data_IF_177952731659
#
_entry.id   IF_177952731659
#
_cell.length_a   1.000
_cell.length_b   1.000
_cell.length_c   1.000
_cell.angle_alpha   90.00
_cell.angle_beta   90.00
_cell.angle_gamma   90.00
#
_symmetry.space_group_name_H-M   'P 1'
#
loop_
_entity.id
_entity.type
_entity.pdbx_description
1 polymer ?
2 non-polymer ?
3 non-polymer ?
4 water ?
#
# COMPACT_ATOMS: atom_id res chain seq x y z
N UNK A 1 0.87 -3.92 -3.18
CA UNK A 1 -0.15 -4.94 -3.22
C UNK A 1 -1.19 -4.66 -2.13
N UNK A 2 -1.59 -5.68 -1.35
CA UNK A 2 -2.67 -5.49 -0.39
C UNK A 2 -2.15 -5.01 0.97
N UNK A 3 -1.00 -4.33 0.95
CA UNK A 3 -0.38 -3.83 2.15
C UNK A 3 -0.03 -2.34 2.00
N UNK A 4 0.07 -1.65 3.12
CA UNK A 4 0.41 -0.24 3.15
C UNK A 4 -0.84 0.58 3.46
N UNK A 5 -0.94 1.72 2.80
CA UNK A 5 -2.06 2.63 2.95
C UNK A 5 -2.28 3.29 1.59
N UNK A 6 -3.13 4.32 1.55
CA UNK A 6 -3.43 4.97 0.28
C UNK A 6 -2.27 5.82 -0.24
N UNK A 7 -1.27 6.06 0.60
CA UNK A 7 -0.15 6.90 0.26
C UNK A 7 1.10 6.11 -0.17
N UNK A 8 1.36 5.00 0.51
CA UNK A 8 2.46 4.10 0.21
C UNK A 8 1.83 2.70 0.18
N UNK A 9 1.71 2.14 -1.01
CA UNK A 9 0.98 0.89 -1.22
C UNK A 9 1.85 -0.12 -1.94
N UNK A 10 1.83 -1.36 -1.45
CA UNK A 10 2.49 -2.50 -2.12
C UNK A 10 1.52 -3.67 -2.06
X LIG B 1 -8.17 -3.80 -4.21
X LIG B 1 -7.35 -2.55 -4.37
X LIG B 1 -6.29 -2.85 -5.38
X LIG B 1 -6.70 -2.17 -3.11
X LIG B 1 -8.11 -1.32 -4.82
X LIG B 1 -9.29 -1.02 -3.90
X LIG B 1 -8.89 -0.64 -2.61
X LIG B 1 -10.00 0.21 -4.34
X LIG B 1 -8.77 -3.96 -5.11
X LIG B 1 -8.83 -3.69 -3.35
X LIG B 1 -7.51 -4.66 -4.06
X LIG B 1 -6.33 -2.18 -6.09
X LIG B 1 -6.43 -1.11 -3.15
X LIG B 1 -7.39 -2.33 -2.29
X LIG B 1 -5.81 -2.77 -2.96
X LIG B 1 -8.46 -1.47 -5.84
X LIG B 1 -7.43 -0.46 -4.83
X LIG B 1 -9.98 -1.87 -3.87
X LIG B 1 -9.65 -0.69 -2.00
X LIG B 1 -9.96 0.95 -3.54
X LIG B 1 -9.52 0.61 -5.23
X LIG B 1 -11.04 -0.03 -4.56
X LIG C 1 -6.83 12.20 1.30
X LIG C 1 -6.95 13.47 1.86
X LIG D 1 -5.21 3.29 -3.54
X LIG D 1 -3.77 3.08 -3.44
X LIG E 1 -6.40 13.98 -1.14
X LIG E 1 -5.04 13.64 -0.65
#
# INVERSE_FOLDING_TARGET
FPFFNQYVAL
MPD C1 C2 O2 CM C3 C4 O4 C5 H11 H12 H13 HO2 HM1 HM2 HM3 H31 H32 H4 HO4 H51 H52 H53
MOH C O
MOH C O
MOH C O
#
